data_IF_710982402660
#
_entry.id   IF_710982402660
#
_cell.length_a   1.000
_cell.length_b   1.000
_cell.length_c   1.000
_cell.angle_alpha   90.00
_cell.angle_beta   90.00
_cell.angle_gamma   90.00
#
_symmetry.space_group_name_H-M   'P 1'
#
loop_
_entity.id
_entity.type
_entity.pdbx_description
1 polymer ?
#
# COMPACT_ATOMS: atom_id res chain seq x y z
N UNK A 1 -34.60 -53.16 26.36
CA UNK A 1 -33.76 -53.49 25.18
C UNK A 1 -33.50 -52.09 24.88
N UNK A 2 -31.66 -51.81 25.25
CA UNK A 2 -30.72 -51.20 24.73
C UNK A 2 -30.33 -51.21 23.16
N UNK A 3 -30.80 -50.32 22.72
CA UNK A 3 -30.17 -49.72 20.85
C UNK A 3 -29.35 -49.31 20.64
N UNK A 4 -28.08 -49.54 21.20
CA UNK A 4 -26.57 -49.61 20.90
C UNK A 4 -26.69 -48.69 19.22
N UNK A 5 -27.02 -47.56 18.99
CA UNK A 5 -26.91 -46.68 18.09
C UNK A 5 -25.61 -45.89 17.82
N UNK A 6 -24.54 -46.35 18.11
CA UNK A 6 -22.78 -45.98 18.25
C UNK A 6 -22.21 -45.85 16.51
N UNK A 7 -23.20 -45.19 15.75
CA UNK A 7 -22.82 -44.74 14.40
C UNK A 7 -22.33 -42.81 14.29
N UNK A 8 -20.91 -43.35 14.67
CA UNK A 8 -20.43 -42.51 14.56
C UNK A 8 -20.10 -41.72 12.90
N UNK A 9 -21.00 -41.43 12.61
CA UNK A 9 -20.87 -40.72 11.36
C UNK A 9 -20.37 -39.07 11.18
N UNK A 10 -18.75 -39.18 10.97
CA UNK A 10 -18.68 -37.90 11.33
C UNK A 10 -19.04 -37.69 9.84
N UNK A 11 -19.80 -36.61 9.70
CA UNK A 11 -20.37 -36.28 8.39
C UNK A 11 -19.38 -34.84 8.21
N UNK A 12 -18.38 -35.53 7.49
CA UNK A 12 -17.37 -34.20 7.09
C UNK A 12 -18.02 -33.34 6.37
N UNK A 13 -19.21 -33.71 5.20
CA UNK A 13 -19.87 -32.98 4.91
C UNK A 13 -20.62 -31.72 5.49
N UNK A 14 -20.94 -31.55 6.12
CA UNK A 14 -21.01 -30.55 7.00
C UNK A 14 -19.83 -29.78 7.72
N UNK A 15 -18.93 -29.80 7.51
CA UNK A 15 -17.81 -29.00 7.86
C UNK A 15 -17.28 -27.86 6.68
N UNK A 16 -18.41 -26.89 7.09
CA UNK A 16 -17.81 -25.75 6.43
C UNK A 16 -16.41 -25.79 5.88
N UNK A 17 -16.22 -25.58 5.18
CA UNK A 17 -14.71 -25.06 4.54
C UNK A 17 -13.75 -24.52 5.58
N UNK A 18 -12.71 -24.41 6.02
CA UNK A 18 -11.93 -23.79 6.67
C UNK A 18 -11.88 -22.28 6.29
N UNK A 19 -12.48 -21.56 7.46
CA UNK A 19 -12.75 -19.88 6.90
C UNK A 19 -11.82 -19.61 6.31
N UNK A 20 -12.15 -18.82 5.70
CA UNK A 20 -10.35 -18.23 4.49
C UNK A 20 -9.91 -17.36 5.34
N UNK A 21 -8.54 -17.60 5.64
CA UNK A 21 -7.85 -16.85 6.40
C UNK A 21 -7.94 -15.53 6.31
N UNK A 22 -8.23 -14.97 7.27
CA UNK A 22 -8.27 -12.80 6.89
C UNK A 22 -7.14 -12.49 6.66
N UNK A 23 -6.48 -12.38 5.47
CA UNK A 23 -5.24 -11.97 5.63
C UNK A 23 -5.05 -10.49 6.21
N UNK A 24 -5.18 -10.12 7.34
CA UNK A 24 -4.53 -9.10 7.73
C UNK A 24 -4.09 -7.58 7.22
N UNK A 25 -3.30 -6.80 7.21
CA UNK A 25 -2.56 -6.04 6.41
C UNK A 25 -1.03 -6.74 6.62
N UNK A 26 -1.18 -6.95 5.18
CA UNK A 26 0.32 -7.87 4.84
C UNK A 26 1.64 -6.42 5.11
N UNK A 27 2.76 -6.81 5.41
CA UNK A 27 3.57 -5.69 5.46
C UNK A 27 3.95 -4.94 4.45
N UNK A 28 3.93 -5.34 3.58
CA UNK A 28 3.54 -4.92 1.86
C UNK A 28 2.80 -3.82 1.80
N UNK A 29 1.49 -3.98 2.09
CA UNK A 29 0.51 -2.93 2.14
C UNK A 29 0.55 -2.00 2.97
N UNK A 30 1.11 -2.18 4.50
CA UNK A 30 1.74 -0.72 4.92
C UNK A 30 2.70 -0.26 4.88
N UNK A 31 3.82 -1.05 4.04
CA UNK A 31 5.19 -0.10 3.71
C UNK A 31 4.36 0.73 2.47
N UNK A 32 3.70 0.27 1.00
CA UNK A 32 2.71 0.98 0.32
C UNK A 32 2.14 2.03 1.21
N UNK A 33 1.44 1.81 1.98
CA UNK A 33 0.64 2.58 2.77
C UNK A 33 1.07 3.84 3.15
N UNK A 34 2.86 3.57 3.49
CA UNK A 34 3.46 4.59 3.99
C UNK A 34 3.94 5.86 2.77
N UNK A 35 4.31 4.76 1.82
CA UNK A 35 4.68 5.73 0.36
C UNK A 35 3.56 6.29 0.11
N UNK A 36 2.21 5.75 0.55
CA UNK A 36 0.92 6.69 -0.10
C UNK A 36 0.87 8.27 0.91
N UNK A 37 1.11 8.02 2.17
CA UNK A 37 1.54 9.29 3.20
C UNK A 37 2.10 10.16 2.65
N UNK A 38 3.56 9.39 2.20
CA UNK A 38 4.70 10.78 2.35
C UNK A 38 4.28 11.47 0.80
N UNK A 39 3.73 11.02 -0.27
CA UNK A 39 3.14 11.74 -1.35
C UNK A 39 2.34 12.70 -1.21
N UNK A 40 1.24 12.20 -0.30
CA UNK A 40 0.18 12.93 0.06
C UNK A 40 0.81 14.70 0.71
N UNK A 41 1.75 14.26 1.88
CA UNK A 41 2.17 15.06 3.02
C UNK A 41 3.29 15.95 1.91
N UNK A 42 4.50 15.11 1.38
CA UNK A 42 4.85 15.84 0.50
C UNK A 42 3.59 17.02 -0.93
N UNK A 43 2.65 16.72 -1.14
CA UNK A 43 2.00 17.22 -2.07
C UNK A 43 1.05 18.59 -1.36
N UNK A 44 0.82 18.08 -0.12
CA UNK A 44 0.44 18.98 0.71
C UNK A 44 0.97 20.62 1.44
N UNK A 45 2.51 20.34 1.46
CA UNK A 45 3.69 20.59 1.90
C UNK A 45 3.90 21.87 0.74
N UNK A 46 4.13 20.90 -0.40
CA UNK A 46 4.36 21.72 -2.03
C UNK A 46 3.39 22.90 -2.17
N UNK A 47 1.95 22.95 -2.22
CA UNK A 47 0.88 23.26 -2.24
C UNK A 47 1.03 24.72 -1.51
N UNK A 48 0.87 24.52 -0.04
CA UNK A 48 1.04 25.68 0.93
C UNK A 48 2.37 26.51 0.20
N UNK A 49 3.35 26.13 -0.01
CA UNK A 49 4.25 26.84 -0.66
C UNK A 49 4.24 27.75 -1.93
N UNK A 50 3.64 27.20 -2.81
CA UNK A 50 3.19 27.26 -4.12
C UNK A 50 2.25 28.72 -3.88
N UNK A 51 1.25 28.20 -2.61
CA UNK A 51 0.27 29.81 -2.26
C UNK A 51 0.99 30.90 -1.83
N UNK A 52 1.75 30.33 -1.02
CA UNK A 52 3.01 31.79 0.01
C UNK A 52 3.52 32.06 -1.33
N UNK A 53 4.08 31.40 -2.04
CA UNK A 53 5.14 32.43 -3.61
C UNK A 53 4.43 33.09 -4.38
N UNK A 54 2.81 32.45 -4.42
CA UNK A 54 1.84 33.29 -5.46
C UNK A 54 1.60 34.55 -4.87
N UNK A 55 1.30 34.75 -3.16
CA UNK A 55 0.93 36.00 -2.72
C UNK A 55 1.41 36.76 -2.39
N UNK A 56 2.47 37.11 -3.38
CA UNK A 56 4.39 37.54 -2.87
C UNK A 56 4.53 38.22 -1.71
N UNK A 57 5.73 37.06 -1.15
CA UNK A 57 5.88 37.10 -0.41
C UNK A 57 7.22 38.23 -0.44
N UNK A 58 7.97 39.03 0.80
CA UNK A 58 9.44 39.92 1.31
C UNK A 58 10.68 39.55 0.04
N UNK A 59 11.16 39.25 -0.65
CA UNK A 59 11.67 39.34 -1.73
C UNK A 59 13.01 38.52 -0.45
N UNK A 60 13.23 38.85 0.63
CA UNK A 60 14.26 37.93 1.52
C UNK A 60 13.73 37.02 1.94
N UNK A 61 12.45 36.57 1.93
CA UNK A 61 12.11 34.83 2.28
C UNK A 61 11.80 33.77 0.57
N UNK A 62 11.83 34.66 -0.20
CA UNK A 62 11.74 33.74 -1.63
C UNK A 62 12.27 32.50 -1.69
N UNK A 63 13.58 32.60 -1.50
CA UNK A 63 14.94 31.71 -1.34
C UNK A 63 14.25 30.63 -0.26
N UNK A 64 14.07 30.68 0.55
CA UNK A 64 13.84 29.51 1.65
C UNK A 64 12.00 28.98 1.42
N UNK A 65 11.24 29.45 0.73
CA UNK A 65 9.98 28.78 0.31
C UNK A 65 10.56 28.38 -1.32
N UNK A 66 11.05 28.71 -2.12
CA UNK A 66 11.76 27.98 -2.86
C UNK A 66 12.92 26.70 -2.79
N UNK A 67 13.71 26.44 -1.24
CA UNK A 67 14.10 25.44 -0.83
C UNK A 67 12.98 24.54 -0.64
N UNK A 68 11.74 24.69 0.82
CA UNK A 68 11.17 24.10 0.49
C UNK A 68 10.26 23.66 0.13
N UNK A 69 9.88 24.36 -1.03
CA UNK A 69 8.96 23.62 -2.61
C UNK A 69 10.20 22.47 -3.37
N UNK A 70 11.25 22.89 -3.29
CA UNK A 70 12.12 21.37 -3.59
C UNK A 70 12.18 20.39 -2.65
N UNK A 71 12.33 20.77 -1.20
CA UNK A 71 12.14 19.84 -0.09
C UNK A 71 10.64 19.10 -0.44
N UNK A 72 9.32 19.59 -0.98
CA UNK A 72 8.28 18.99 -0.99
C UNK A 72 8.40 18.20 -2.36
N UNK A 73 8.76 18.19 -2.99
CA UNK A 73 9.62 17.40 -4.61
C UNK A 73 10.10 16.43 -3.99
N UNK A 74 11.20 16.57 -3.04
CA UNK A 74 11.74 15.22 -2.82
C UNK A 74 11.36 13.92 -1.94
N UNK A 75 10.23 14.99 -1.26
CA UNK A 75 9.49 14.09 -0.38
C UNK A 75 8.53 12.97 -0.87
N UNK A 76 8.05 13.74 -2.31
CA UNK A 76 6.67 13.01 -3.08
C UNK A 76 7.69 12.08 -3.79
N UNK A 77 9.02 12.38 -4.66
CA UNK A 77 9.44 11.42 -5.16
C UNK A 77 9.86 10.13 -4.48
N UNK A 78 10.15 10.63 -3.36
CA UNK A 78 10.66 9.36 -2.60
C UNK A 78 9.78 8.43 -2.31
N UNK A 79 8.33 8.86 -1.83
CA UNK A 79 6.85 8.29 -1.83
C UNK A 79 6.47 7.49 -3.10
N UNK A 80 6.66 8.28 -4.15
CA UNK A 80 6.34 7.58 -5.44
C UNK A 80 7.44 6.25 -5.59
N UNK A 81 8.47 6.43 -5.40
CA UNK A 81 9.65 5.32 -5.40
C UNK A 81 9.57 4.44 -4.65
N UNK A 82 8.96 4.45 -3.83
CA UNK A 82 8.27 3.51 -2.31
C UNK A 82 6.86 2.56 -2.99
N UNK A 83 6.36 3.54 -3.09
CA UNK A 83 5.04 2.68 -3.92
C UNK A 83 5.66 2.23 -5.16
N UNK A 84 5.95 2.65 -5.72
CA UNK A 84 6.23 2.16 -7.57
C UNK A 84 6.78 0.40 -7.63
N UNK A 85 8.25 0.91 -6.38
CA UNK A 85 9.03 -0.80 -6.77
C UNK A 85 8.37 -1.40 -5.61
N UNK A 86 7.47 -1.28 -5.02
CA UNK A 86 6.83 -2.39 -4.00
C UNK A 86 5.61 -2.70 -4.60
N UNK A 87 4.66 -1.62 -5.11
CA UNK A 87 3.62 -1.81 -5.76
C UNK A 87 3.81 -3.16 -7.05
N UNK A 88 4.61 -2.20 -7.87
CA UNK A 88 5.13 -2.55 -9.29
C UNK A 88 5.43 -3.93 -9.08
N UNK A 89 6.61 -4.51 -7.97
CA UNK A 89 7.13 -5.45 -8.07
C UNK A 89 6.31 -6.60 -7.61
N UNK A 90 5.65 -6.06 -6.34
CA UNK A 90 4.15 -7.55 -6.29
C UNK A 90 3.45 -7.87 -7.38
N UNK A 91 2.80 -7.14 -8.38
CA UNK A 91 2.27 -6.90 -9.24
C UNK A 91 2.87 -7.96 -10.29
N UNK A 92 4.36 -7.43 -10.92
CA UNK A 92 4.86 -8.14 -11.76
C UNK A 92 5.70 -9.11 -11.37
N UNK A 93 5.33 -9.66 -10.41
CA UNK A 93 6.06 -11.05 -9.59
C UNK A 93 5.04 -11.79 -10.20
N UNK A 94 3.56 -11.66 -9.06
CA UNK A 94 2.48 -12.18 -9.64
C UNK A 94 2.31 -12.32 -11.27
N UNK A 95 2.39 -11.73 -12.40
CA UNK A 95 2.36 -11.93 -13.59
C UNK A 95 3.53 -12.78 -14.00
N UNK A 96 4.82 -12.60 -13.74
CA UNK A 96 5.48 -13.53 -14.40
C UNK A 96 5.32 -14.99 -13.68
N UNK A 97 4.68 -15.37 -12.25
CA UNK A 97 4.51 -16.58 -11.89
C UNK A 97 3.38 -17.05 -12.53
N UNK A 98 2.32 -16.25 -13.22
CA UNK A 98 0.88 -16.81 -13.42
C UNK A 98 1.49 -17.31 -15.07
N UNK A 99 2.31 -16.28 -16.08
CA UNK A 99 3.06 -16.91 -16.89
C UNK A 99 3.61 -17.94 -16.94
N UNK A 100 4.30 -18.31 -16.29
CA UNK A 100 5.36 -19.78 -15.91
C UNK A 100 4.32 -20.98 -15.95
N UNK A 101 3.77 -20.54 -14.71
CA UNK A 101 2.76 -21.50 -14.48
C UNK A 101 1.68 -21.84 -15.23
N UNK A 102 1.76 -21.17 -16.52
CA UNK A 102 0.78 -21.49 -17.71
C UNK A 102 1.47 -22.37 -18.56
N UNK A 103 2.80 -22.77 -18.51
CA UNK A 103 3.64 -23.19 -19.55
C UNK A 103 4.19 -25.06 -18.87
N UNK A 104 3.43 -25.07 -18.28
CA UNK A 104 3.60 -26.60 -17.37
C UNK A 104 1.84 -27.07 -17.49
#
# INVERSE_FOLDING_TARGET
MSDDNDNGENFEEFKGRPDPSEGGLTPTEMIMGLGFILIVAGFILGLVRLLGLKDGEIPADYDAHLDQLYLSYIVMFVGMLITSFLGFGGMFKRAMTSLVSSEE
#
